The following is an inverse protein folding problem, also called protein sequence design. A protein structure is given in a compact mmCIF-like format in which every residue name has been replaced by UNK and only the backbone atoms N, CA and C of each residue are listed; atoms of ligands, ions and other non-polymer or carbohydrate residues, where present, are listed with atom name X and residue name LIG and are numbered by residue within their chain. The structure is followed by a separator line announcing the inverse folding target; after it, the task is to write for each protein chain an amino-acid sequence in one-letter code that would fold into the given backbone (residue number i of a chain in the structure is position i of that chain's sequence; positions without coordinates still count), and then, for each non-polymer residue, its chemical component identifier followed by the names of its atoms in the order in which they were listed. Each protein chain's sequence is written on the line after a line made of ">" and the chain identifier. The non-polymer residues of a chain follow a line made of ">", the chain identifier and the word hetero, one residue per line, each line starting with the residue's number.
data_IF_176064356012
#
_entry.id   IF_176064356012
#
_cell.length_a   1.000
_cell.length_b   1.000
_cell.length_c   1.000
_cell.angle_alpha   90.00
_cell.angle_beta   90.00
_cell.angle_gamma   90.00
#
_symmetry.space_group_name_H-M   'P 1'
#
loop_
_entity.id
_entity.type
_entity.pdbx_description
1 polymer ?
#
# COMPACT_ATOMS: atom_id res chain seq x y z
N UNK A 1 -2.27 -8.72 9.45
CA UNK A 1 -1.33 -9.87 9.38
C UNK A 1 -1.77 -10.04 10.95
N UNK A 2 -1.30 -11.61 11.11
CA UNK A 2 -1.48 -12.35 12.41
C UNK A 2 0.12 -12.47 13.13
N UNK A 3 1.16 -11.87 12.20
CA UNK A 3 2.25 -11.99 13.13
C UNK A 3 2.61 -11.32 14.41
N UNK A 4 1.52 -10.05 14.17
CA UNK A 4 2.11 -8.38 15.46
C UNK A 4 0.48 -7.94 15.92
N UNK A 5 -0.75 -9.28 15.69
CA UNK A 5 -1.42 -8.45 16.17
C UNK A 5 -2.26 -8.98 17.66
N UNK A 6 -1.32 -9.42 18.58
CA UNK A 6 -1.35 -9.77 19.50
C UNK A 6 -2.26 -10.64 20.34
N UNK A 7 -2.81 -11.65 19.34
CA UNK A 7 -4.15 -12.70 19.91
C UNK A 7 -2.59 -13.50 20.69
N UNK A 8 -3.46 -14.50 21.87
CA UNK A 8 -2.81 -15.63 22.42
C UNK A 8 -3.22 -16.87 21.35
N UNK A 9 -2.20 -17.45 21.27
CA UNK A 9 -1.90 -18.67 20.60
C UNK A 9 -2.07 -19.97 22.06
N UNK A 10 -2.89 -21.15 21.86
CA UNK A 10 -2.43 -22.15 22.71
C UNK A 10 -0.99 -22.59 23.10
N UNK A 11 -0.47 -22.62 22.60
CA UNK A 11 1.10 -22.67 22.73
C UNK A 11 1.96 -21.94 22.42
N UNK A 12 3.55 -21.47 23.28
CA UNK A 12 4.30 -20.80 23.22
C UNK A 12 4.84 -21.11 22.12
N UNK A 13 5.84 -20.32 21.29
CA UNK A 13 6.57 -20.46 20.10
C UNK A 13 7.67 -19.22 20.54
N UNK A 14 8.87 -19.36 20.00
CA UNK A 14 9.52 -18.32 19.79
C UNK A 14 9.39 -17.52 19.02
N UNK A 15 8.90 -17.83 17.85
CA UNK A 15 9.16 -17.27 16.55
C UNK A 15 7.13 -17.21 16.29
N UNK A 16 6.65 -15.65 16.02
CA UNK A 16 4.94 -15.09 15.86
C UNK A 16 4.36 -16.23 14.88
N UNK A 17 2.98 -16.68 15.30
CA UNK A 17 2.28 -17.78 14.44
C UNK A 17 2.01 -17.44 12.61
N UNK A 18 2.11 -15.89 12.73
CA UNK A 18 1.67 -15.68 11.45
C UNK A 18 2.94 -15.23 10.48
N UNK A 19 2.37 -15.01 8.99
CA UNK A 19 3.64 -14.41 7.98
C UNK A 19 3.74 -15.42 7.06
N UNK A 20 4.75 -14.85 6.69
CA UNK A 20 4.92 -15.62 4.55
C UNK A 20 6.04 -16.96 5.15
N UNK A 21 5.66 -18.02 5.21
CA UNK A 21 6.42 -19.40 5.21
C UNK A 21 7.65 -19.76 4.34
N UNK A 22 8.68 -20.56 5.31
CA UNK A 22 9.42 -20.47 3.82
C UNK A 22 8.95 -21.24 2.69
N UNK A 23 7.86 -21.77 2.78
CA UNK A 23 7.59 -22.45 1.47
C UNK A 23 7.30 -21.31 0.64
N UNK A 24 6.42 -20.72 0.43
CA UNK A 24 5.67 -19.39 -0.04
C UNK A 24 6.96 -18.84 -0.29
N UNK A 25 7.74 -18.70 0.69
CA UNK A 25 9.34 -17.61 0.30
C UNK A 25 9.76 -18.50 -1.14
N UNK A 26 9.57 -20.11 -0.96
CA UNK A 26 10.77 -20.72 -1.93
C UNK A 26 9.77 -20.48 -3.58
N UNK A 27 8.62 -20.48 -3.32
CA UNK A 27 7.72 -19.81 -4.41
C UNK A 27 7.49 -19.00 -4.91
N UNK A 28 8.27 -17.80 -4.60
CA UNK A 28 8.08 -16.41 -5.10
C UNK A 28 8.50 -16.05 -6.71
N UNK A 29 9.68 -16.92 -7.13
CA UNK A 29 10.10 -17.01 -8.10
C UNK A 29 9.23 -17.52 -9.67
N UNK A 30 8.31 -18.00 -8.60
CA UNK A 30 6.92 -18.95 -10.00
C UNK A 30 6.04 -17.39 -10.30
N UNK A 31 5.78 -16.54 -9.27
CA UNK A 31 5.01 -15.72 -9.52
C UNK A 31 4.99 -14.51 -10.78
N UNK A 32 3.70 -14.05 -11.85
CA UNK A 32 3.61 -14.01 -12.80
C UNK A 32 4.04 -12.49 -13.08
N UNK A 33 4.07 -11.69 -11.31
CA UNK A 33 4.25 -10.17 -11.51
C UNK A 33 4.76 -9.91 -9.66
N UNK A 34 5.46 -8.43 -9.86
CA UNK A 34 5.49 -8.36 -8.52
C UNK A 34 4.94 -6.66 -8.10
N UNK A 35 4.43 -6.62 -7.28
CA UNK A 35 3.93 -5.08 -7.24
C UNK A 35 4.64 -4.31 -5.38
N UNK A 36 5.27 -3.34 -5.98
CA UNK A 36 6.38 -3.11 -4.87
C UNK A 36 5.51 -1.79 -4.38
N UNK A 37 5.50 -2.21 -3.42
CA UNK A 37 4.68 -0.60 -1.87
C UNK A 37 6.01 -0.01 -1.51
N UNK A 38 6.18 1.03 -1.92
CA UNK A 38 6.95 1.97 -1.65
C UNK A 38 8.32 2.19 -2.69
N UNK A 39 9.02 3.22 -2.52
CA UNK A 39 9.82 3.78 -3.21
C UNK A 39 11.27 2.40 -2.18
N UNK A 40 11.37 2.61 -1.73
CA UNK A 40 12.40 1.98 -0.32
C UNK A 40 12.41 0.95 -0.88
N UNK A 41 11.11 0.11 -1.40
CA UNK A 41 11.40 -1.61 -1.51
C UNK A 41 11.79 -2.12 -3.41
N UNK A 42 12.13 -0.74 -4.23
CA UNK A 42 12.55 -0.95 -5.45
C UNK A 42 13.17 -2.23 -5.26
N UNK A 43 14.46 -1.90 -4.73
CA UNK A 43 15.83 -2.96 -4.95
C UNK A 43 15.34 -4.67 -4.40
N UNK A 44 14.74 -4.37 -3.61
CA UNK A 44 14.08 -5.90 -3.77
C UNK A 44 13.37 -5.80 -4.79
N UNK A 45 12.63 -5.65 -5.46
CA UNK A 45 11.76 -5.63 -6.85
C UNK A 45 12.53 -6.07 -8.10
N UNK A 46 13.79 -5.29 -7.86
CA UNK A 46 15.04 -5.87 -8.55
C UNK A 46 15.53 -6.89 -8.77
N UNK A 47 15.84 -7.21 -7.15
CA UNK A 47 16.41 -8.16 -7.59
C UNK A 47 15.66 -9.86 -7.72
N UNK A 48 14.53 -9.43 -7.55
CA UNK A 48 12.74 -10.81 -8.21
C UNK A 48 13.44 -10.53 -9.83
N UNK A 49 13.46 -9.14 -10.19
CA UNK A 49 13.46 -9.20 -11.79
C UNK A 49 14.80 -9.73 -12.25
N UNK A 50 15.75 -9.68 -11.66
CA UNK A 50 17.23 -10.14 -12.15
C UNK A 50 17.13 -11.60 -11.80
N UNK A 51 16.85 -12.32 -10.58
CA UNK A 51 16.92 -13.80 -10.28
C UNK A 51 15.69 -14.56 -10.85
N UNK A 52 14.67 -14.36 -11.19
CA UNK A 52 13.67 -14.86 -11.64
C UNK A 52 12.86 -14.68 -12.69
N UNK A 53 13.27 -13.11 -13.48
CA UNK A 53 12.52 -13.03 -14.06
C UNK A 53 10.89 -11.96 -14.66
N UNK A 54 10.50 -12.05 -12.87
CA UNK A 54 9.60 -11.73 -12.72
C UNK A 54 9.41 -9.86 -12.92
N UNK A 55 8.36 -9.64 -13.77
CA UNK A 55 8.02 -8.38 -14.19
C UNK A 55 7.31 -7.53 -12.56
N UNK A 56 7.83 -6.05 -12.80
CA UNK A 56 7.62 -5.53 -11.49
C UNK A 56 7.00 -4.12 -11.64
N UNK A 57 6.00 -3.28 -10.75
CA UNK A 57 5.65 -1.88 -10.75
C UNK A 57 5.74 -1.84 -9.78
N UNK A 58 6.33 -0.79 -9.72
CA UNK A 58 6.72 0.44 -8.42
C UNK A 58 5.57 1.40 -8.20
N UNK A 59 4.58 1.29 -6.69
CA UNK A 59 3.80 1.91 -6.27
C UNK A 59 4.64 3.29 -5.57
N UNK A 60 4.73 4.48 -5.74
CA UNK A 60 5.05 5.37 -4.81
C UNK A 60 4.41 5.16 -3.40
N UNK A 61 3.17 5.22 -3.67
CA UNK A 61 2.34 5.48 -2.02
C UNK A 61 0.65 4.60 -2.64
N UNK A 62 0.01 4.14 -1.38
CA UNK A 62 -1.02 3.50 -1.54
C UNK A 62 -2.12 4.08 -0.63
N UNK A 63 -2.04 5.72 -0.84
CA UNK A 63 -2.90 6.24 -0.17
C UNK A 63 -3.76 7.77 -0.46
N UNK A 64 -4.51 7.73 -0.58
CA UNK A 64 -5.50 8.63 -1.40
C UNK A 64 -6.17 8.77 -2.69
N UNK A 65 -6.97 9.34 -3.51
CA UNK A 65 -8.17 8.92 -4.27
C UNK A 65 -7.14 8.21 -5.72
N UNK A 66 -6.02 8.98 -5.96
CA UNK A 66 -5.53 8.56 -7.44
C UNK A 66 -5.02 7.29 -7.10
N UNK A 67 -3.78 7.17 -6.18
CA UNK A 67 -2.84 6.23 -5.59
C UNK A 67 -3.56 5.08 -5.89
N UNK A 68 -5.20 4.67 -5.02
CA UNK A 68 -5.28 3.33 -4.74
C UNK A 68 -6.32 3.25 -6.31
N UNK A 69 -6.53 4.18 -7.06
CA UNK A 69 -7.08 4.09 -8.18
C UNK A 69 -6.19 3.24 -9.07
N UNK A 70 -5.17 4.03 -9.50
CA UNK A 70 -4.00 3.32 -9.95
C UNK A 70 -3.61 2.35 -9.48
N UNK A 71 -3.57 1.70 -8.33
CA UNK A 71 -3.52 0.43 -8.05
C UNK A 71 -4.38 -0.72 -8.14
N UNK A 72 -5.90 -0.47 -8.15
CA UNK A 72 -7.01 -1.20 -8.75
C UNK A 72 -6.73 -1.57 -10.11
N UNK A 73 -6.54 -0.72 -10.77
CA UNK A 73 -6.50 -0.41 -12.25
C UNK A 73 -5.61 -1.62 -12.55
N UNK A 74 -4.17 -1.42 -12.20
CA UNK A 74 -3.31 -2.58 -12.33
C UNK A 74 -4.02 -3.88 -12.29
N UNK A 75 -4.31 -4.17 -10.94
CA UNK A 75 -4.62 -5.38 -10.27
C UNK A 75 -6.02 -6.06 -10.97
N UNK A 76 -6.68 -4.82 -11.94
CA UNK A 76 -7.84 -5.02 -12.52
C UNK A 76 -7.23 -5.09 -13.96
N UNK A 77 -6.24 -4.88 -14.50
CA UNK A 77 -5.24 -5.33 -15.72
C UNK A 77 -4.72 -6.68 -14.99
N UNK A 78 -3.65 -6.70 -14.20
CA UNK A 78 -2.63 -8.59 -14.29
C UNK A 78 -3.70 -9.35 -14.18
N UNK A 79 -5.13 -8.94 -13.55
CA UNK A 79 -6.20 -10.12 -13.06
C UNK A 79 -7.17 -10.89 -14.04
N UNK A 80 -7.12 -9.39 -15.25
CA UNK A 80 -8.61 -9.69 -16.17
C UNK A 80 -9.55 -9.57 -15.65
N UNK A 81 -9.86 -9.24 -14.66
CA UNK A 81 -11.56 -9.18 -13.51
C UNK A 81 -11.19 -7.31 -13.11
N UNK A 82 -13.16 -7.14 -13.42
CA UNK A 82 -13.21 -5.69 -13.11
C UNK A 82 -12.97 -5.39 -11.46
N UNK A 83 -13.21 -4.23 -11.27
CA UNK A 83 -13.00 -3.65 -9.90
C UNK A 83 -13.51 -3.91 -9.18
N UNK A 84 -13.72 -4.91 -8.34
CA UNK A 84 -15.27 -4.88 -7.40
C UNK A 84 -16.22 -3.66 -6.96
N UNK A 85 -17.57 -3.88 -7.13
CA UNK A 85 -18.49 -2.63 -6.17
C UNK A 85 -18.25 -2.14 -4.82
N UNK A 86 -17.81 -2.91 -4.13
CA UNK A 86 -17.22 -2.62 -2.75
C UNK A 86 -16.21 -1.46 -3.13
N UNK A 87 -14.91 -2.04 -3.61
CA UNK A 87 -13.90 -0.80 -3.92
C UNK A 87 -14.70 0.49 -4.38
N UNK A 88 -15.54 0.46 -5.55
CA UNK A 88 -15.97 1.96 -5.81
C UNK A 88 -17.28 2.26 -4.68
N UNK A 89 -17.48 1.57 -4.12
CA UNK A 89 -18.31 2.09 -2.84
C UNK A 89 -17.53 2.88 -1.92
N UNK A 90 -16.50 2.54 -1.05
CA UNK A 90 -15.29 2.57 -0.72
C UNK A 90 -14.70 4.05 -1.34
N UNK A 91 -14.98 4.27 -2.52
CA UNK A 91 -14.06 5.63 -3.30
C UNK A 91 -14.95 7.01 -2.73
N UNK A 92 -16.33 6.08 -3.31
CA UNK A 92 -17.14 7.31 -2.72
C UNK A 92 -17.41 8.03 -1.49
N UNK A 93 -17.11 7.22 -0.63
CA UNK A 93 -16.96 7.31 0.76
C UNK A 93 -15.86 8.01 0.89
N UNK A 94 -14.82 7.87 0.88
CA UNK A 94 -13.53 8.53 0.72
C UNK A 94 -13.69 9.77 0.44
N UNK A 95 -14.52 10.13 -0.89
CA UNK A 95 -14.93 11.55 -1.54
C UNK A 95 -15.73 12.15 -0.83
N UNK A 96 -16.26 11.58 -0.04
CA UNK A 96 -17.29 12.06 0.73
C UNK A 96 -16.96 12.46 2.18
N UNK A 97 -16.15 11.83 2.91
CA UNK A 97 -15.20 12.17 3.81
C UNK A 97 -14.55 12.98 3.52
N UNK A 98 -13.70 13.59 2.11
CA UNK A 98 -12.89 14.51 2.26
C UNK A 98 -13.31 15.90 1.90
N UNK A 99 -15.24 15.93 1.24
CA UNK A 99 -15.76 16.73 1.50
C UNK A 99 -16.34 17.13 3.04
N UNK A 100 -16.29 16.56 3.63
CA UNK A 100 -16.98 16.80 5.10
C UNK A 100 -15.89 17.19 6.31
N UNK A 101 -14.35 16.84 5.35
CA UNK A 101 -13.21 17.24 6.52
C UNK A 101 -12.86 18.71 5.72
N UNK A 102 -12.67 18.72 4.20
CA UNK A 102 -12.04 20.07 3.92
C UNK A 102 -11.59 21.40 4.85
N UNK A 103 -12.75 21.85 5.34
CA UNK A 103 -13.00 22.58 6.05
C UNK A 103 -11.40 22.92 6.93
N UNK A 104 -11.31 21.40 7.51
CA UNK A 104 -10.52 21.24 8.77
C UNK A 104 -9.11 21.44 8.26
N UNK A 105 -9.06 21.02 7.20
CA UNK A 105 -7.22 20.88 6.36
C UNK A 105 -7.40 22.14 5.46
N UNK A 106 -8.34 22.81 4.99
CA UNK A 106 -7.94 23.66 4.30
C UNK A 106 -6.90 24.55 4.65
N UNK A 107 -5.72 24.91 4.14
CA UNK A 107 -4.70 26.33 4.16
C UNK A 107 -3.80 25.67 5.81
N UNK A 108 -4.26 24.40 6.65
CA UNK A 108 -3.47 24.20 7.45
C UNK A 108 -2.14 24.35 6.96
N UNK A 109 -1.54 24.75 7.61
CA UNK A 109 0.46 24.23 7.78
C UNK A 109 0.40 23.22 8.61
N UNK A 110 1.09 22.40 7.91
CA UNK A 110 1.62 21.06 8.81
C UNK A 110 3.12 20.71 8.58
N UNK A 111 3.79 20.35 9.90
CA UNK A 111 5.32 19.55 9.57
C UNK A 111 5.35 18.05 10.05
N UNK A 112 6.03 17.12 9.58
CA UNK A 112 5.74 16.12 9.05
C UNK A 112 7.78 15.57 9.46
N UNK A 113 7.36 14.92 10.16
CA UNK A 113 8.90 13.76 10.27
C UNK A 113 8.64 12.64 10.67
N UNK A 114 8.97 11.55 9.59
CA UNK A 114 8.33 10.43 8.99
C UNK A 114 9.47 9.74 8.56
N UNK A 115 9.67 8.43 8.47
CA UNK A 115 10.49 7.67 6.88
C UNK A 115 9.87 7.85 5.97
N UNK A 116 10.72 7.80 4.85
CA UNK A 116 10.63 8.63 3.34
C UNK A 116 9.37 7.78 2.52
N UNK A 117 8.82 6.50 2.45
CA UNK A 117 7.71 6.31 2.32
C UNK A 117 6.64 6.85 2.85
N UNK A 118 6.49 6.76 4.35
CA UNK A 118 5.21 7.27 4.59
C UNK A 118 5.55 8.91 4.69
N UNK A 119 6.50 9.40 4.94
CA UNK A 119 6.14 11.23 4.44
C UNK A 119 6.11 11.12 3.23
N UNK A 120 6.03 10.48 2.28
CA UNK A 120 5.90 10.98 0.50
C UNK A 120 4.21 11.10 0.88
N UNK A 121 3.46 9.49 1.31
CA UNK A 121 2.52 9.14 1.24
C UNK A 121 1.76 10.34 1.97
N UNK A 122 2.24 10.61 3.19
CA UNK A 122 1.22 11.44 4.00
C UNK A 122 1.30 13.31 3.47
N UNK A 123 2.63 13.03 3.20
CA UNK A 123 2.36 14.94 2.02
C UNK A 123 1.56 14.54 1.10
N UNK A 124 1.32 13.74 0.39
CA UNK A 124 0.45 13.78 -0.76
C UNK A 124 -1.40 13.64 0.06
N UNK A 125 -1.24 13.35 0.93
CA UNK A 125 -2.78 12.93 1.59
C UNK A 125 -3.38 14.68 2.15
N UNK A 126 -2.19 15.31 2.75
CA UNK A 126 -2.21 16.37 3.42
C UNK A 126 -2.66 17.64 1.98
N UNK A 127 -1.57 17.54 0.97
CA UNK A 127 -2.11 18.25 -0.09
C UNK A 127 -2.94 17.86 -0.89
N UNK A 128 -4.11 16.51 -0.95
CA UNK A 128 -5.38 16.31 -1.39
C UNK A 128 -6.58 16.91 -0.91
N UNK A 129 -5.78 16.90 0.90
CA UNK A 129 -6.77 17.77 1.45
C UNK A 129 -7.20 19.52 1.64
N UNK A 130 -5.78 19.95 0.55
CA UNK A 130 -5.93 21.46 0.69
C UNK A 130 -4.60 22.36 1.54
N UNK A 131 -4.29 21.20 2.62
CA UNK A 131 -3.32 21.32 3.69
C UNK A 131 -1.64 22.03 2.79
N UNK A 132 -1.39 22.90 3.46
CA UNK A 132 0.23 23.04 3.22
C UNK A 132 1.15 22.38 3.97
N UNK A 133 2.28 21.77 3.63
CA UNK A 133 3.16 21.29 3.79
C UNK A 133 4.67 22.35 4.33
N UNK A 134 5.06 22.41 5.75
CA UNK A 134 6.55 23.09 5.40
C UNK A 134 7.88 22.56 5.38
#
# INVERSE_FOLDING_TARGET
>A
SASLDGHLDDSFSSTTGGGTTLTDLRKIGSSAFTLALGESVRGAAEILQERFGTPYKVFQQLTGLDAVDNFLQELAALSGKSVPEKYRHQRRQLQDAMLDTHFFFGRKRVSLALEPDLLWSTVWFFQSMGAEVQ
#
